data_IF_965923655917
#
_entry.id   IF_965923655917
#
_cell.length_a   1.000
_cell.length_b   1.000
_cell.length_c   1.000
_cell.angle_alpha   90.00
_cell.angle_beta   90.00
_cell.angle_gamma   90.00
#
_symmetry.space_group_name_H-M   'P 1'
#
loop_
_entity.id
_entity.type
_entity.pdbx_description
1 polymer ?
#
# COMPACT_ATOMS: atom_id res chain seq x y z
N UNK A 1 16.51 8.86 25.87
CA UNK A 1 16.53 9.23 24.44
C UNK A 1 17.36 8.13 23.52
N UNK A 2 18.14 7.22 24.38
CA UNK A 2 19.07 5.92 23.07
C UNK A 2 18.26 4.70 23.12
N UNK A 3 17.06 4.85 23.90
CA UNK A 3 16.18 3.90 23.39
C UNK A 3 15.00 3.89 22.04
N UNK A 4 14.71 5.84 22.15
CA UNK A 4 14.01 5.94 21.84
C UNK A 4 14.60 6.11 19.62
N UNK A 5 16.05 6.61 19.53
CA UNK A 5 16.73 6.30 19.07
C UNK A 5 17.11 5.13 18.67
N UNK A 6 17.15 4.02 18.90
CA UNK A 6 17.01 2.37 18.79
C UNK A 6 15.75 2.03 17.85
N UNK A 7 14.72 2.47 18.58
CA UNK A 7 13.37 2.03 17.87
C UNK A 7 13.15 2.79 16.63
N UNK A 8 13.33 4.17 16.31
CA UNK A 8 13.56 4.88 15.32
C UNK A 8 14.15 4.19 14.23
N UNK A 9 15.40 3.82 14.63
CA UNK A 9 16.31 3.30 13.34
C UNK A 9 16.03 1.63 13.43
N UNK A 10 15.45 1.31 13.97
CA UNK A 10 14.59 -0.41 13.23
C UNK A 10 13.50 0.15 12.79
N UNK A 11 13.00 1.08 12.99
CA UNK A 11 11.82 1.11 12.38
C UNK A 11 11.76 1.72 11.01
N UNK A 12 13.21 2.72 10.57
CA UNK A 12 13.98 2.68 9.44
C UNK A 12 14.16 1.57 8.72
N UNK A 13 15.19 0.46 9.42
CA UNK A 13 15.31 -0.23 8.75
C UNK A 13 13.64 -1.13 7.99
N UNK A 14 13.41 -1.18 8.90
CA UNK A 14 12.09 -2.15 8.44
C UNK A 14 11.11 -1.48 7.38
N UNK A 15 11.36 0.19 7.36
CA UNK A 15 10.59 0.82 6.12
C UNK A 15 11.41 0.37 5.08
N UNK A 16 13.17 0.79 5.09
CA UNK A 16 13.57 0.04 4.26
C UNK A 16 13.59 -0.87 3.20
N UNK A 17 13.42 -1.81 4.18
CA UNK A 17 13.11 -3.13 3.33
C UNK A 17 12.19 -3.57 3.10
N UNK A 18 11.24 -2.89 3.83
CA UNK A 18 9.76 -3.12 2.63
C UNK A 18 9.77 -2.61 1.31
N UNK A 19 10.41 -1.34 1.20
CA UNK A 19 10.35 -0.73 -0.17
C UNK A 19 10.92 -1.13 -1.28
N UNK A 20 11.85 -1.75 -0.61
CA UNK A 20 12.82 -2.90 -1.27
C UNK A 20 12.07 -4.38 -2.17
N UNK A 21 10.88 -4.84 -0.94
CA UNK A 21 10.49 -5.53 -1.74
C UNK A 21 9.56 -5.00 -2.58
N UNK A 22 8.75 -4.51 -1.56
CA UNK A 22 7.54 -3.75 -2.97
C UNK A 22 8.11 -3.13 -4.29
N UNK A 23 9.33 -2.77 -4.46
CA UNK A 23 9.89 -2.58 -5.83
C UNK A 23 10.34 -3.89 -6.14
N UNK A 24 10.56 -5.10 -5.90
CA UNK A 24 10.97 -6.05 -6.50
C UNK A 24 9.69 -6.70 -6.46
N UNK A 25 8.86 -6.63 -6.38
CA UNK A 25 7.39 -7.46 -6.23
C UNK A 25 6.96 -6.45 -7.67
N UNK A 26 6.86 -5.54 -7.79
CA UNK A 26 6.20 -4.96 -8.93
C UNK A 26 7.12 -4.56 -10.05
N UNK A 27 8.43 -5.00 -9.80
CA UNK A 27 9.20 -5.33 -11.43
C UNK A 27 8.69 -7.05 -11.94
N UNK A 28 8.89 -7.83 -10.86
CA UNK A 28 8.08 -9.03 -10.62
C UNK A 28 6.80 -9.13 -11.75
N UNK A 29 5.94 -7.86 -11.41
CA UNK A 29 4.60 -8.12 -12.16
C UNK A 29 4.42 -7.33 -13.17
N UNK A 30 5.81 -6.66 -14.07
CA UNK A 30 5.89 -5.86 -14.78
C UNK A 30 5.41 -4.93 -14.34
N UNK A 31 5.14 -3.98 -13.27
CA UNK A 31 4.69 -2.58 -12.61
C UNK A 31 5.58 -2.15 -12.22
N UNK A 32 5.14 -0.84 -11.59
CA UNK A 32 5.65 0.24 -10.42
C UNK A 32 5.51 -0.24 -9.31
N UNK A 33 6.01 0.28 -8.11
CA UNK A 33 6.01 -0.15 -6.38
C UNK A 33 4.96 1.17 -5.81
N UNK A 34 4.65 2.54 -6.87
CA UNK A 34 3.62 2.98 -6.65
C UNK A 34 2.21 2.68 -7.54
N UNK A 35 1.65 1.62 -7.83
CA UNK A 35 1.31 0.57 -8.30
C UNK A 35 0.51 0.27 -6.98
N UNK A 36 1.41 -0.24 -6.36
CA UNK A 36 1.22 -1.31 -5.17
C UNK A 36 0.93 0.00 -3.98
N UNK A 37 1.23 1.62 -3.93
CA UNK A 37 1.18 2.25 -2.66
C UNK A 37 -0.39 2.95 -3.36
N UNK A 38 -1.39 2.71 -5.03
CA UNK A 38 -2.39 2.97 -5.01
C UNK A 38 -3.40 1.97 -4.46
N UNK A 39 -2.96 0.86 -4.86
CA UNK A 39 -3.86 -0.07 -4.24
C UNK A 39 -4.10 -0.12 -3.03
N UNK A 40 -2.81 0.17 -2.00
CA UNK A 40 -2.85 0.20 -0.73
C UNK A 40 -4.25 1.15 -0.26
N UNK A 41 -4.09 2.52 -0.85
CA UNK A 41 -4.93 3.38 -0.54
C UNK A 41 -6.44 2.95 -0.92
N UNK A 42 -6.75 2.16 -1.86
CA UNK A 42 -7.81 1.69 -2.14
C UNK A 42 -8.73 0.65 -1.22
N UNK A 43 -7.78 0.28 -0.38
CA UNK A 43 -7.84 -1.32 0.12
C UNK A 43 -8.72 -1.64 1.31
N UNK A 44 -9.05 0.08 1.79
CA UNK A 44 -10.47 0.13 2.80
C UNK A 44 -11.93 0.04 2.32
N UNK A 45 -11.74 -0.38 1.23
CA UNK A 45 -13.09 -0.36 0.11
C UNK A 45 -14.19 0.80 0.32
N UNK A 46 -13.51 2.18 0.33
CA UNK A 46 -13.92 3.36 0.05
C UNK A 46 -13.92 3.80 -0.77
N UNK A 47 -14.84 4.78 -1.87
CA UNK A 47 -14.29 5.29 -2.89
C UNK A 47 -13.38 6.75 -2.59
N UNK A 48 -12.46 6.77 -3.30
CA UNK A 48 -11.25 8.00 -2.92
C UNK A 48 -11.04 8.84 -4.44
N UNK A 49 -10.81 10.07 -4.21
CA UNK A 49 -10.31 11.16 -5.11
C UNK A 49 -8.90 10.84 -5.41
N UNK A 50 -8.52 11.15 -6.80
CA UNK A 50 -7.22 10.89 -6.78
C UNK A 50 -6.57 12.29 -5.81
N UNK A 51 -6.95 13.47 -5.17
CA UNK A 51 -6.10 14.16 -5.08
C UNK A 51 -6.28 13.94 -3.17
N UNK A 52 -7.18 12.98 -2.83
CA UNK A 52 -7.07 12.36 -1.24
C UNK A 52 -6.04 11.25 -1.34
N UNK A 53 -5.70 10.31 -2.62
CA UNK A 53 -4.79 10.04 -2.34
C UNK A 53 -3.41 10.26 -2.84
N UNK A 54 -3.36 11.19 -3.51
CA UNK A 54 -2.00 12.61 -3.32
C UNK A 54 -1.46 12.76 -1.86
N UNK A 55 -2.52 13.36 -1.65
CA UNK A 55 -1.89 14.12 -0.07
C UNK A 55 -1.98 13.06 0.78
N UNK A 56 -2.56 12.00 1.02
CA UNK A 56 -2.65 10.87 2.11
C UNK A 56 -1.24 9.88 1.86
N UNK A 57 -0.98 9.47 0.62
CA UNK A 57 0.19 9.11 0.22
C UNK A 57 1.41 9.70 -0.05
N UNK A 58 1.37 10.61 -0.25
CA UNK A 58 2.63 11.66 -0.68
C UNK A 58 2.95 11.15 -2.09
N UNK A 59 1.84 10.47 -3.20
CA UNK A 59 2.12 10.33 -4.18
C UNK A 59 2.04 11.21 -5.29
N UNK A 60 3.38 11.86 -6.55
CA UNK A 60 2.96 12.90 -7.45
C UNK A 60 1.70 12.53 -8.19
N UNK A 61 0.92 13.50 -8.03
CA UNK A 61 -0.42 13.93 -9.25
C UNK A 61 -0.19 13.19 -10.53
N UNK A 62 0.77 13.12 -11.21
CA UNK A 62 0.58 12.92 -12.50
C UNK A 62 0.98 11.59 -12.67
N UNK A 63 1.77 10.84 -11.57
CA UNK A 63 2.19 9.57 -11.46
C UNK A 63 0.99 8.82 -10.67
N UNK A 64 -0.50 9.65 -10.16
CA UNK A 64 -1.71 8.71 -9.74
C UNK A 64 -2.51 8.80 -11.05
N UNK A 65 -2.74 9.90 -11.75
CA UNK A 65 -3.16 10.23 -12.77
C UNK A 65 -3.03 8.84 -13.84
N UNK A 66 -1.56 8.53 -13.94
CA UNK A 66 -1.07 7.93 -14.90
C UNK A 66 -1.33 6.43 -14.59
N UNK A 67 -1.20 6.16 -13.94
CA UNK A 67 -1.38 4.64 -12.99
C UNK A 67 -3.03 4.63 -12.83
N UNK A 68 -4.13 5.69 -12.88
CA UNK A 68 -5.36 5.21 -12.64
C UNK A 68 -6.03 5.47 -14.24
N UNK A 69 -5.31 6.15 -15.04
CA UNK A 69 -5.93 6.04 -16.05
C UNK A 69 -5.60 4.45 -17.04
N UNK A 70 -4.35 4.08 -16.75
CA UNK A 70 -3.89 2.27 -17.33
C UNK A 70 -4.59 1.39 -16.44
N UNK A 71 -5.25 1.86 -14.68
CA UNK A 71 -5.96 0.72 -14.53
C UNK A 71 -7.38 1.15 -14.79
N UNK A 72 -7.80 2.17 -15.07
CA UNK A 72 -8.99 2.45 -16.10
C UNK A 72 -9.43 1.60 -17.31
N UNK A 73 -7.88 2.06 -18.37
CA UNK A 73 -8.04 0.78 -19.30
C UNK A 73 -8.11 -0.51 -19.33
N UNK A 74 -7.08 -0.95 -18.58
CA UNK A 74 -7.17 -2.26 -18.29
C UNK A 74 -8.58 -3.32 -17.45
N UNK A 75 -9.42 -2.16 -17.14
CA UNK A 75 -10.68 -3.02 -16.78
C UNK A 75 -10.98 -2.68 -15.02
N UNK A 76 -9.64 -2.12 -14.09
CA UNK A 76 -9.52 -2.70 -13.06
C UNK A 76 -10.16 -1.51 -12.15
N UNK A 77 -10.69 -0.23 -12.61
CA UNK A 77 -10.87 0.89 -12.08
C UNK A 77 -12.05 1.49 -12.85
N UNK A 78 -13.15 1.92 -12.09
CA UNK A 78 -14.22 2.69 -12.60
C UNK A 78 -14.15 4.33 -12.32
N UNK A 79 -13.85 5.31 -12.77
CA UNK A 79 -14.46 6.39 -12.19
C UNK A 79 -15.56 6.74 -12.24
N UNK A 80 -16.02 7.16 -11.36
CA UNK A 80 -16.92 7.77 -10.79
C UNK A 80 -17.39 9.49 -10.64
N UNK A 81 -18.61 10.12 -11.00
CA UNK A 81 -18.78 11.61 -10.64
C UNK A 81 -18.83 11.67 -9.49
N UNK A 82 -17.80 12.82 -8.56
CA UNK A 82 -18.36 13.17 -7.36
C UNK A 82 -19.05 14.59 -7.24
N UNK A 83 -19.98 14.54 -6.71
CA UNK A 83 -21.05 15.61 -6.27
C UNK A 83 -20.27 17.21 -6.13
N UNK A 84 -20.47 17.86 -7.09
CA UNK A 84 -19.91 19.32 -7.33
C UNK A 84 -18.90 19.51 -6.90
N UNK A 85 -18.31 18.48 -7.52
CA UNK A 85 -16.97 18.74 -8.13
C UNK A 85 -16.31 18.43 -9.59
N UNK A 86 -15.62 18.71 -9.58
CA UNK A 86 -14.67 18.39 -11.41
C UNK A 86 -14.30 16.88 -10.77
N UNK A 87 -13.94 16.59 -9.87
CA UNK A 87 -12.99 15.69 -9.20
C UNK A 87 -14.26 14.07 -9.67
N UNK A 88 -13.06 13.39 -9.68
CA UNK A 88 -13.82 11.77 -9.71
C UNK A 88 -13.68 10.91 -8.91
N UNK A 89 -14.58 10.01 -8.29
CA UNK A 89 -14.10 9.10 -7.52
C UNK A 89 -14.15 7.70 -8.22
N UNK A 90 -12.95 7.36 -7.74
CA UNK A 90 -12.03 5.81 -7.79
C UNK A 90 -12.79 5.16 -7.09
N UNK A 91 -13.20 4.05 -8.00
CA UNK A 91 -14.06 2.67 -7.66
C UNK A 91 -12.92 1.29 -8.22
N UNK A 92 -12.86 0.13 -7.13
CA UNK A 92 -12.33 -0.91 -7.90
C UNK A 92 -13.61 -1.40 -8.79
N UNK A 93 -13.46 -2.20 -9.75
CA UNK A 93 -14.71 -2.96 -10.45
C UNK A 93 -14.02 -4.76 -9.89
N UNK A 94 -14.43 -5.31 -9.66
CA UNK A 94 -14.72 -6.88 -9.32
C UNK A 94 -13.49 -7.39 -9.87
N UNK A 95 -13.01 -7.33 -11.19
CA UNK A 95 -11.93 -7.60 -11.47
C UNK A 95 -10.72 -6.51 -10.94
N UNK A 96 -10.58 -5.55 -10.86
CA UNK A 96 -9.60 -4.74 -10.18
C UNK A 96 -9.50 -5.39 -8.44
N UNK A 97 -10.50 -5.47 -8.03
CA UNK A 97 -10.62 -5.78 -6.63
C UNK A 97 -9.81 -7.67 -6.76
N UNK A 98 -9.87 -8.40 -7.20
CA UNK A 98 -9.23 -9.63 -7.31
C UNK A 98 -7.79 -9.55 -7.64
N UNK A 99 -7.35 -8.47 -8.77
CA UNK A 99 -6.33 -8.60 -9.21
C UNK A 99 -5.37 -7.39 -7.96
N UNK A 100 -6.23 -6.57 -7.43
CA UNK A 100 -5.32 -6.09 -6.29
C UNK A 100 -5.27 -7.05 -5.06
N UNK A 101 -6.02 -7.48 -4.60
CA UNK A 101 -6.09 -8.98 -3.39
C UNK A 101 -4.67 -10.16 -3.70
N UNK A 102 -4.88 -10.01 -4.95
CA UNK A 102 -3.81 -11.49 -5.64
C UNK A 102 -2.17 -10.49 -5.22
N UNK A 103 -2.29 -9.22 -5.80
CA UNK A 103 -1.23 -8.70 -5.50
C UNK A 103 -0.22 -8.18 -4.38
N UNK A 104 -1.95 -7.75 -3.41
CA UNK A 104 -1.63 -7.52 -2.14
C UNK A 104 -1.42 -8.72 -0.99
N UNK A 105 -2.12 -9.47 -0.97
CA UNK A 105 -2.39 -10.90 -0.43
C UNK A 105 -0.66 -11.33 0.01
N UNK A 106 0.57 -11.30 -1.30
CA UNK A 106 1.49 -11.63 -0.79
C UNK A 106 2.70 -10.65 -0.57
N UNK A 107 1.76 -9.01 -0.68
CA UNK A 107 2.98 -8.30 -0.04
C UNK A 107 2.31 -8.65 2.03
N UNK A 108 0.93 -8.43 2.12
CA UNK A 108 0.65 -8.26 3.33
C UNK A 108 1.31 -9.55 4.48
N UNK A 109 1.97 -10.49 3.78
CA UNK A 109 2.29 -12.06 4.25
C UNK A 109 3.78 -11.66 4.62
N UNK A 110 4.57 -10.87 3.56
CA UNK A 110 6.05 -10.74 3.71
C UNK A 110 5.96 -9.65 5.07
N UNK A 111 5.20 -8.72 4.83
CA UNK A 111 5.23 -7.65 5.91
C UNK A 111 4.95 -8.25 7.37
N UNK A 112 3.65 -9.16 7.29
CA UNK A 112 3.70 -10.15 8.59
C UNK A 112 4.74 -10.72 9.20
N UNK A 113 5.34 -11.19 8.45
CA UNK A 113 6.69 -12.05 8.86
C UNK A 113 7.59 -11.54 8.96
N UNK A 114 8.02 -10.22 7.96
CA UNK A 114 8.98 -8.95 8.63
C UNK A 114 8.94 -8.35 9.83
N UNK A 115 7.49 -8.44 10.06
CA UNK A 115 7.06 -7.82 11.16
C UNK A 115 6.67 -8.87 12.45
N UNK A 116 7.07 -9.91 12.72
CA UNK A 116 7.51 -10.88 13.20
C UNK A 116 8.93 -11.24 13.31
N UNK A 117 9.91 -10.80 12.62
CA UNK A 117 10.76 -11.07 12.90
C UNK A 117 11.46 -9.71 13.32
N UNK A 118 11.65 -8.28 12.85
CA UNK A 118 11.87 -7.30 14.11
C UNK A 118 11.36 -6.91 15.14
N UNK A 119 9.96 -7.93 15.61
CA UNK A 119 9.45 -7.52 16.77
C UNK A 119 10.03 -8.39 17.52
N UNK A 120 10.48 -10.03 17.05
CA UNK A 120 10.84 -10.87 17.84
C UNK A 120 11.71 -10.79 18.89
N UNK A 121 12.19 -9.50 19.10
CA UNK A 121 12.98 -9.47 20.41
C UNK A 121 12.06 -8.84 21.31
N UNK A 122 10.74 -7.90 20.85
CA UNK A 122 10.34 -6.95 22.02
C UNK A 122 9.39 -8.17 22.48
N UNK A 123 9.13 -8.74 21.67
CA UNK A 123 7.29 -9.29 21.70
C UNK A 123 7.64 -11.10 22.43
N UNK A 124 8.76 -11.31 22.51
CA UNK A 124 9.06 -12.57 23.16
C UNK A 124 8.51 -12.58 25.17
N UNK A 125 8.40 -11.24 25.13
CA UNK A 125 7.87 -10.69 26.77
C UNK A 125 6.79 -10.94 26.50
N UNK A 126 6.03 -9.83 25.53
CA UNK A 126 4.38 -10.30 25.37
C UNK A 126 3.88 -11.60 25.20
N UNK A 127 4.54 -12.70 24.30
CA UNK A 127 3.98 -13.89 24.40
C UNK A 127 3.73 -14.64 25.68
N UNK A 128 4.68 -14.06 26.40
CA UNK A 128 5.07 -15.11 27.70
C UNK A 128 3.29 -14.32 28.58
N UNK A 129 3.08 -13.55 28.34
CA UNK A 129 2.01 -12.93 29.25
C UNK A 129 0.60 -13.31 29.11
N UNK A 130 0.55 -13.76 27.96
CA UNK A 130 -0.85 -13.83 27.11
C UNK A 130 -1.43 -15.52 27.13
N UNK A 131 -0.45 -16.47 27.41
CA UNK A 131 -0.57 -17.77 27.60
C UNK A 131 -0.52 -17.72 29.59
#
# INVERSE_FOLDING_TARGET
MEQYRSEIREFMIVTTVLDRIYENLAKAAGTRGSLIELFYALDDGKPHTQREICREWLVPKTTVNTLVQKCVHEGYITLLPHSGTKEKEILLTEEGRRYMHDLLDVIYDIEREEFRFQGGHQNRQYRQREI
#
